data_IF_874664612583
#
_entry.id   IF_874664612583
#
_cell.length_a   1.000
_cell.length_b   1.000
_cell.length_c   1.000
_cell.angle_alpha   90.00
_cell.angle_beta   90.00
_cell.angle_gamma   90.00
#
_symmetry.space_group_name_H-M   'P 1'
#
loop_
_entity.id
_entity.type
_entity.pdbx_description
1 polymer ?
#
# COMPACT_ATOMS: atom_id res chain seq x y z
N UNK A 1 8.06 10.56 17.44
CA UNK A 1 7.92 10.63 16.67
C UNK A 1 7.31 11.10 15.63
N UNK A 2 7.73 11.05 15.26
CA UNK A 2 6.92 11.52 14.33
C UNK A 2 6.15 11.15 14.15
N UNK A 3 5.33 11.51 13.73
CA UNK A 3 4.13 11.46 13.52
C UNK A 3 3.71 11.72 12.21
N UNK A 4 4.79 12.99 11.72
CA UNK A 4 5.02 13.42 10.67
C UNK A 4 4.97 11.85 9.53
N UNK A 5 5.15 10.52 10.10
CA UNK A 5 5.69 9.84 8.77
C UNK A 5 4.19 9.35 8.28
N UNK A 6 3.69 9.09 9.03
CA UNK A 6 2.08 8.53 8.10
C UNK A 6 1.88 9.56 6.78
N UNK A 7 2.11 11.03 6.80
CA UNK A 7 1.67 11.57 5.64
C UNK A 7 2.91 11.67 5.06
N UNK A 8 3.96 10.80 4.85
CA UNK A 8 4.63 11.15 4.09
C UNK A 8 5.23 9.16 3.71
N UNK A 9 4.43 8.97 3.84
CA UNK A 9 4.29 7.06 3.17
C UNK A 9 5.02 7.10 1.48
N UNK A 10 5.95 6.55 1.61
CA UNK A 10 6.46 6.74 -0.08
C UNK A 10 5.66 4.97 -0.57
N UNK A 11 5.36 5.29 -1.94
CA UNK A 11 4.97 4.02 -2.66
C UNK A 11 6.28 2.70 -2.01
N UNK A 12 7.32 3.03 -1.99
CA UNK A 12 7.99 1.72 -1.28
C UNK A 12 7.92 1.16 -0.22
N UNK A 13 7.09 1.93 1.13
CA UNK A 13 6.85 1.53 1.65
C UNK A 13 5.47 1.44 1.80
N UNK A 14 4.22 1.63 0.87
CA UNK A 14 3.34 1.15 0.89
C UNK A 14 3.33 -0.72 0.48
N UNK A 15 4.55 -0.61 -0.58
CA UNK A 15 4.81 -1.87 -1.24
C UNK A 15 5.07 -2.99 0.06
N UNK A 16 5.89 -2.41 0.52
CA UNK A 16 6.45 -3.19 1.75
C UNK A 16 5.49 -3.61 2.78
N UNK A 17 4.55 -2.98 3.00
CA UNK A 17 3.21 -2.64 3.68
C UNK A 17 2.25 -4.18 3.72
N UNK A 18 2.00 -4.12 2.01
CA UNK A 18 1.42 -5.11 0.85
C UNK A 18 1.95 -6.28 1.22
N UNK A 19 3.29 -6.41 0.95
CA UNK A 19 4.13 -7.93 1.15
C UNK A 19 3.57 -8.27 2.45
N UNK A 20 3.56 -7.40 3.53
CA UNK A 20 3.55 -7.64 5.18
C UNK A 20 1.81 -8.29 4.99
N UNK A 21 1.23 -7.65 4.33
CA UNK A 21 -0.23 -8.37 4.48
C UNK A 21 -0.68 -9.42 3.55
N UNK A 22 0.71 -10.05 3.21
CA UNK A 22 0.43 -11.06 2.01
C UNK A 22 0.12 -11.17 0.31
N UNK A 23 0.41 -9.82 0.19
CA UNK A 23 0.32 -9.72 -1.05
C UNK A 23 1.20 -10.18 -1.35
N UNK A 24 1.42 -11.17 -2.62
CA UNK A 24 3.07 -11.22 -3.05
C UNK A 24 3.43 -10.35 -4.32
N UNK A 25 5.03 -10.80 -4.02
CA UNK A 25 5.27 -9.26 -5.28
C UNK A 25 5.38 -9.62 -6.63
N UNK A 26 5.15 -11.00 -6.93
CA UNK A 26 4.52 -11.35 -8.44
C UNK A 26 3.10 -10.27 -8.67
N UNK A 27 2.42 -10.43 -7.60
CA UNK A 27 0.99 -9.92 -7.82
C UNK A 27 1.31 -8.36 -8.10
N UNK A 28 1.95 -7.36 -7.04
CA UNK A 28 2.48 -6.12 -7.35
C UNK A 28 2.75 -5.89 -8.19
N UNK A 29 3.32 -6.80 -9.15
CA UNK A 29 4.56 -6.33 -10.09
C UNK A 29 3.33 -6.57 -11.24
N UNK A 30 2.75 -7.08 -11.50
CA UNK A 30 1.51 -7.43 -12.30
C UNK A 30 0.54 -5.95 -12.22
N UNK A 31 0.31 -5.56 -10.69
CA UNK A 31 -0.77 -4.78 -10.94
C UNK A 31 -0.11 -3.72 -11.18
N UNK A 32 1.10 -3.24 -11.18
CA UNK A 32 1.40 -1.89 -11.76
C UNK A 32 2.08 -1.72 -12.50
N UNK A 33 2.11 -3.04 -13.41
CA UNK A 33 2.19 -3.11 -14.63
C UNK A 33 1.56 -2.48 -15.53
N UNK A 34 -0.18 -3.11 -15.55
CA UNK A 34 -1.63 -2.83 -15.83
C UNK A 34 -1.75 -1.78 -15.68
N UNK A 35 -1.96 -1.42 -14.21
CA UNK A 35 -2.11 0.29 -13.45
C UNK A 35 -1.47 1.09 -13.35
N UNK A 36 -0.23 1.01 -13.20
CA UNK A 36 0.69 1.72 -12.97
C UNK A 36 1.51 1.82 -11.77
N UNK A 37 2.38 2.59 -11.36
CA UNK A 37 3.00 2.24 -10.13
C UNK A 37 2.95 3.61 -9.53
N UNK A 38 2.06 3.93 -8.89
CA UNK A 38 1.51 5.07 -8.02
C UNK A 38 1.23 4.62 -7.07
N UNK A 39 0.86 5.78 -5.99
CA UNK A 39 -0.05 5.56 -4.79
C UNK A 39 -1.16 5.21 -4.70
N UNK A 40 -1.66 5.38 -5.73
CA UNK A 40 -3.36 4.86 -5.90
C UNK A 40 -3.47 3.49 -6.20
N UNK A 41 -2.53 3.20 -7.50
CA UNK A 41 -2.36 1.90 -7.71
C UNK A 41 -2.40 0.59 -5.82
N UNK A 42 -1.34 1.45 -5.18
CA UNK A 42 -1.14 0.53 -4.09
C UNK A 42 -2.38 1.16 -3.01
N UNK A 43 -3.67 1.91 -2.85
CA UNK A 43 -4.32 2.05 -2.72
C UNK A 43 -5.66 1.33 -3.05
N UNK A 44 -5.21 0.87 -3.87
CA UNK A 44 -6.54 0.02 -4.52
C UNK A 44 -6.19 -1.69 -4.20
N UNK A 45 -5.11 -2.05 -4.49
CA UNK A 45 -4.50 -3.03 -3.45
C UNK A 45 -4.61 -3.41 -2.20
N UNK A 46 -4.66 -2.51 -1.41
CA UNK A 46 -4.89 -1.95 0.06
C UNK A 46 -6.51 -2.65 0.52
N UNK A 47 -7.41 -1.53 -0.75
CA UNK A 47 -8.53 -1.68 -0.33
C UNK A 47 -8.79 -3.25 -0.65
N UNK A 48 -8.26 -3.68 -1.58
CA UNK A 48 -8.94 -5.25 -2.27
C UNK A 48 -8.67 -6.13 -1.21
N UNK A 49 -7.45 -6.19 -0.77
CA UNK A 49 -6.65 -7.02 0.34
C UNK A 49 -7.17 -6.99 1.76
N UNK A 50 -7.82 -5.91 2.19
CA UNK A 50 -8.10 -5.63 3.88
C UNK A 50 -9.07 -5.16 3.89
N UNK A 51 -9.85 -4.29 3.09
CA UNK A 51 -11.13 -3.25 2.88
C UNK A 51 -10.89 -1.89 3.54
N UNK A 52 -9.22 -1.53 3.46
CA UNK A 52 -8.91 -0.43 4.52
C UNK A 52 -8.70 0.79 3.46
N UNK A 53 -9.52 1.86 3.41
CA UNK A 53 -9.03 2.57 2.15
C UNK A 53 -7.56 3.61 2.06
N UNK A 54 -7.12 3.60 3.41
CA UNK A 54 -5.79 4.11 3.22
C UNK A 54 -4.79 3.35 4.09
N UNK A 55 -3.53 3.80 3.96
CA UNK A 55 -2.63 3.15 4.68
C UNK A 55 -2.56 4.06 6.33
N UNK A 56 -3.06 4.89 6.42
CA UNK A 56 -3.28 5.41 7.37
C UNK A 56 -4.55 4.88 8.23
N UNK A 57 -5.29 4.68 7.53
CA UNK A 57 -6.78 3.90 8.84
C UNK A 57 -5.65 2.66 9.04
N UNK A 58 -5.06 2.04 8.00
CA UNK A 58 -4.54 0.70 8.71
C UNK A 58 -3.60 0.74 10.21
N UNK A 59 -2.60 2.18 9.68
CA UNK A 59 -1.73 2.40 10.52
C UNK A 59 -2.62 2.73 12.30
N UNK A 60 -3.88 3.24 12.23
CA UNK A 60 -4.23 3.23 13.52
C UNK A 60 -5.03 2.58 14.11
N UNK A 61 -5.13 1.22 13.15
CA UNK A 61 -5.69 -0.13 14.00
C UNK A 61 -4.53 -0.16 15.13
#
# INVERSE_FOLDING_TARGET
MDTTDATTLTIEDMWDMLKDLGVSEQALQLITDINGYNKDTMCDVLYWQTGYRSFEQLEEE
#
